data_IF_045649686036
#
_entry.id   IF_045649686036
#
_cell.length_a   1.000
_cell.length_b   1.000
_cell.length_c   1.000
_cell.angle_alpha   90.00
_cell.angle_beta   90.00
_cell.angle_gamma   90.00
#
_symmetry.space_group_name_H-M   'P 1'
#
loop_
_entity.id
_entity.type
_entity.pdbx_description
1 polymer ?
#
# COMPACT_ATOMS: atom_id res chain seq x y z
N UNK A 1 -7.80 22.35 -8.32
CA UNK A 1 -7.55 21.97 -6.80
C UNK A 1 -6.48 21.50 -6.92
N UNK A 2 -5.56 21.63 -6.02
CA UNK A 2 -3.95 21.45 -6.23
C UNK A 2 -3.72 19.81 -6.66
N UNK A 3 -2.94 19.33 -7.38
CA UNK A 3 -2.53 17.93 -7.80
C UNK A 3 -2.67 16.98 -6.73
N UNK A 4 -3.01 15.73 -6.70
CA UNK A 4 -3.24 14.84 -5.57
C UNK A 4 -1.53 14.65 -5.45
N UNK A 5 -1.33 14.13 -3.79
CA UNK A 5 0.21 13.55 -3.92
C UNK A 5 -0.18 11.98 -4.21
N UNK A 6 0.82 11.28 -4.74
CA UNK A 6 0.89 10.17 -5.42
C UNK A 6 1.67 9.05 -4.40
N UNK A 7 0.80 8.16 -3.77
CA UNK A 7 1.08 7.24 -2.90
C UNK A 7 1.41 5.78 -3.10
N UNK A 8 2.89 5.17 -3.47
CA UNK A 8 2.86 4.36 -3.71
C UNK A 8 3.03 3.26 -2.68
N UNK A 9 2.58 2.11 -2.94
CA UNK A 9 2.24 0.86 -1.66
C UNK A 9 1.89 -0.10 -2.36
N UNK A 10 2.56 -1.11 -1.66
CA UNK A 10 2.39 -3.24 -1.72
C UNK A 10 1.72 -3.42 -0.14
N UNK A 11 0.29 -4.23 -0.85
CA UNK A 11 -0.06 -5.06 0.85
C UNK A 11 0.47 -5.47 1.58
N UNK A 12 1.56 -6.17 1.09
CA UNK A 12 2.15 -6.74 1.98
C UNK A 12 3.52 -6.05 2.52
N UNK A 13 3.55 -4.79 2.47
CA UNK A 13 4.64 -3.90 3.33
C UNK A 13 3.40 -3.43 4.49
N UNK A 14 4.74 -3.49 5.74
CA UNK A 14 4.11 -3.28 6.83
C UNK A 14 4.21 -1.72 7.20
N UNK A 15 5.37 -0.81 6.53
CA UNK A 15 5.86 0.45 6.54
C UNK A 15 4.50 1.25 5.82
N UNK A 16 3.86 0.44 4.48
CA UNK A 16 2.79 0.64 3.67
C UNK A 16 1.18 0.39 4.61
N UNK A 17 0.99 -0.17 5.53
CA UNK A 17 -0.09 0.05 5.84
C UNK A 17 0.06 1.19 7.05
N UNK A 18 1.30 1.33 7.89
CA UNK A 18 1.87 2.42 8.59
C UNK A 18 1.49 3.83 8.22
N UNK A 19 1.92 3.78 6.99
CA UNK A 19 2.00 5.02 6.51
C UNK A 19 0.29 5.37 5.65
N UNK A 20 -0.61 4.44 5.57
CA UNK A 20 -1.87 4.35 4.83
C UNK A 20 -2.44 4.71 6.01
N UNK A 21 -2.48 4.66 7.44
CA UNK A 21 -3.37 5.24 8.25
C UNK A 21 -3.33 6.64 8.58
N UNK A 22 -2.21 7.70 7.76
CA UNK A 22 -1.76 8.51 8.20
C UNK A 22 -2.12 9.70 6.61
N UNK A 23 -2.07 9.15 5.99
CA UNK A 23 -1.64 9.68 4.58
C UNK A 23 -2.53 10.77 3.50
N UNK A 24 -3.94 9.82 3.85
CA UNK A 24 -5.00 11.32 3.54
C UNK A 24 -5.13 12.50 4.14
N UNK A 25 -5.35 12.10 5.58
CA UNK A 25 -5.09 13.29 7.02
C UNK A 25 -4.08 14.21 6.69
N UNK A 26 -2.49 14.15 6.61
CA UNK A 26 -1.40 14.66 6.09
C UNK A 26 -1.93 15.61 4.70
N UNK A 27 -2.20 15.03 3.81
CA UNK A 27 -2.78 15.36 2.82
C UNK A 27 -3.77 16.48 2.84
N UNK A 28 -5.30 16.17 3.08
CA UNK A 28 -6.08 16.80 3.48
C UNK A 28 -5.64 18.46 4.45
N UNK A 29 -4.87 18.53 5.52
CA UNK A 29 -3.93 19.20 5.95
C UNK A 29 -3.49 20.56 4.97
N UNK A 30 -3.15 20.07 4.16
CA UNK A 30 -2.63 20.85 2.67
C UNK A 30 -3.34 21.06 1.65
N UNK A 31 -4.65 21.26 1.99
CA UNK A 31 -5.52 20.56 0.41
C UNK A 31 -5.73 20.10 -0.87
N UNK A 32 -4.59 18.75 -0.17
CA UNK A 32 -4.06 17.98 -1.26
C UNK A 32 -5.22 16.86 -1.22
N UNK A 33 -5.44 15.90 -2.00
CA UNK A 33 -6.10 14.56 -2.53
C UNK A 33 -4.64 13.49 -2.73
N UNK A 34 -5.46 12.54 -2.09
CA UNK A 34 -3.96 11.23 -2.45
C UNK A 34 -4.69 10.41 -3.88
N UNK A 35 -3.60 10.22 -4.39
CA UNK A 35 -3.71 9.45 -5.27
C UNK A 35 -2.81 7.63 -5.35
N UNK A 36 -3.53 6.78 -5.00
CA UNK A 36 -3.35 5.34 -3.91
C UNK A 36 -2.71 4.87 -5.31
N UNK A 37 -1.49 4.30 -5.83
CA UNK A 37 -1.05 3.22 -6.86
C UNK A 37 -0.03 2.21 -5.95
N UNK A 38 -0.96 1.12 -6.95
CA UNK A 38 -0.25 -0.17 -5.91
C UNK A 38 1.22 -0.83 -7.24
N UNK A 39 1.84 -0.43 -6.30
CA UNK A 39 2.88 -1.26 -6.92
C UNK A 39 3.18 -3.36 -6.23
N UNK A 40 4.08 -3.95 -6.58
CA UNK A 40 4.75 -5.13 -6.64
C UNK A 40 6.25 -5.00 -6.00
N UNK A 41 6.41 -5.62 -4.81
CA UNK A 41 7.78 -5.16 -4.05
C UNK A 41 8.61 -6.42 -4.68
N UNK A 42 7.55 -7.79 -4.96
CA UNK A 42 8.58 -8.71 -5.87
C UNK A 42 9.06 -8.17 -7.08
N UNK A 43 8.53 -7.55 -7.52
CA UNK A 43 8.43 -6.46 -8.76
C UNK A 43 9.62 -5.38 -8.58
N UNK A 44 9.55 -5.01 -7.68
CA UNK A 44 10.44 -3.84 -7.80
C UNK A 44 11.76 -4.11 -7.35
N UNK A 45 11.81 -4.79 -6.10
CA UNK A 45 13.14 -5.00 -4.88
C UNK A 45 13.39 -6.38 -5.59
N UNK A 46 12.05 -7.27 -5.69
CA UNK A 46 13.28 -8.85 -5.72
C UNK A 46 13.81 -8.86 -7.24
N UNK A 47 12.78 -8.84 -8.45
CA UNK A 47 12.98 -9.18 -9.66
C UNK A 47 14.31 -7.65 -10.16
N UNK A 48 13.73 -6.92 -9.90
CA UNK A 48 14.86 -5.56 -10.71
C UNK A 48 16.05 -5.65 -10.34
N UNK A 49 15.74 -5.27 -8.57
CA UNK A 49 16.85 -4.64 -7.81
C UNK A 49 17.73 -5.98 -7.59
N UNK A 50 17.71 -7.48 -6.90
CA UNK A 50 18.30 -8.69 -7.23
C UNK A 50 18.36 -8.62 -5.51
N UNK A 51 17.19 -8.05 -4.77
CA UNK A 51 17.60 -7.80 -3.27
C UNK A 51 16.65 -9.19 -2.31
N UNK A 52 17.13 -9.35 -1.63
CA UNK A 52 16.19 -10.41 -0.65
C UNK A 52 14.92 -9.69 -0.03
N UNK A 53 14.05 -10.62 0.53
CA UNK A 53 13.01 -10.17 0.84
C UNK A 53 13.46 -9.48 2.46
N UNK A 54 12.88 -8.43 2.65
CA UNK A 54 13.18 -7.56 3.70
C UNK A 54 13.48 -8.26 5.15
N UNK A 55 12.55 -9.08 5.00
CA UNK A 55 12.53 -9.79 6.71
C UNK A 55 13.76 -11.33 6.50
N UNK A 56 14.10 -11.01 5.39
CA UNK A 56 14.93 -12.72 5.10
C UNK A 56 16.47 -12.08 4.97
N UNK A 57 16.40 -10.24 4.61
CA UNK A 57 17.89 -10.07 4.74
C UNK A 57 18.69 -10.18 6.29
N UNK A 58 19.69 -10.72 6.15
CA UNK A 58 20.91 -10.97 7.52
C UNK A 58 20.88 -9.70 8.10
N UNK A 59 21.05 -9.42 9.13
CA UNK A 59 21.13 -8.86 10.00
C UNK A 59 20.07 -7.48 10.15
N UNK A 60 19.62 -7.33 8.87
CA UNK A 60 18.39 -6.12 8.80
C UNK A 60 16.46 -6.84 9.47
N UNK A 61 16.93 -7.79 8.86
CA UNK A 61 15.43 -9.19 9.36
C UNK A 61 14.89 -8.43 10.64
N UNK A 62 16.20 -8.98 11.74
CA UNK A 62 15.81 -8.98 13.41
C UNK A 62 15.74 -7.45 13.68
N UNK A 63 16.34 -6.58 13.38
CA UNK A 63 16.08 -5.35 13.55
C UNK A 63 14.49 -4.92 12.99
N UNK A 64 14.28 -4.84 11.62
CA UNK A 64 13.17 -4.81 10.69
C UNK A 64 11.46 -5.21 12.03
N UNK A 65 11.99 -6.27 12.62
CA UNK A 65 10.98 -7.50 13.65
C UNK A 65 11.00 -6.24 14.62
N UNK A 66 12.07 -5.79 15.46
CA UNK A 66 11.90 -4.65 16.14
C UNK A 66 11.33 -3.40 16.26
N UNK A 67 11.35 -2.85 14.96
CA UNK A 67 11.02 -1.77 14.28
C UNK A 67 9.86 -1.68 14.17
N UNK A 68 9.22 -2.56 13.43
CA UNK A 68 7.78 -2.65 13.26
C UNK A 68 6.67 -2.67 14.19
N UNK A 69 7.19 -3.44 15.37
CA UNK A 69 6.67 -3.60 16.58
C UNK A 69 6.80 -2.22 17.66
N UNK A 70 8.06 -1.41 17.33
CA UNK A 70 7.64 -0.44 17.94
C UNK A 70 7.11 0.71 17.38
N UNK A 71 7.14 0.64 16.39
CA UNK A 71 6.18 1.69 15.36
C UNK A 71 5.05 1.54 15.86
N UNK A 72 4.29 0.20 15.94
CA UNK A 72 2.99 0.00 16.09
C UNK A 72 2.71 0.24 17.71
N UNK A 73 3.56 -0.08 18.53
CA UNK A 73 2.98 0.06 20.22
C UNK A 73 3.34 1.77 19.61
N UNK A 74 4.47 2.87 19.10
CA UNK A 74 4.20 4.13 19.49
C UNK A 74 3.10 4.76 19.20
N UNK A 75 2.44 4.33 17.72
CA UNK A 75 0.71 4.77 16.89
C UNK A 75 -0.29 4.22 18.04
N UNK A 76 -0.23 3.48 18.74
CA UNK A 76 -1.34 2.62 18.90
C UNK A 76 -1.69 1.48 17.82
N UNK A 77 -1.14 1.34 17.00
CA UNK A 77 -1.80 0.20 15.84
C UNK A 77 -1.51 -1.24 16.65
N UNK A 78 -2.75 -1.67 16.42
CA UNK A 78 -2.83 -3.29 16.82
C UNK A 78 -2.34 -4.33 15.67
N UNK A 79 -1.52 -4.97 15.44
CA UNK A 79 -1.07 -6.12 14.53
C UNK A 79 -1.80 -7.47 14.88
N UNK A 80 -2.74 -7.71 14.41
CA UNK A 80 -3.24 -9.26 14.25
C UNK A 80 -2.24 -10.43 13.47
N UNK A 81 -1.63 -9.81 12.70
CA UNK A 81 -0.31 -11.00 11.80
C UNK A 81 0.75 -10.91 12.14
N UNK A 82 0.85 -12.08 12.55
CA UNK A 82 2.84 -12.36 13.03
C UNK A 82 3.34 -12.32 11.72
N UNK A 83 4.47 -11.60 11.90
CA UNK A 83 6.03 -11.17 11.29
C UNK A 83 6.29 -12.18 10.69
N UNK A 84 6.42 -13.57 11.39
CA UNK A 84 7.26 -14.59 10.79
C UNK A 84 5.78 -15.42 10.30
N UNK A 85 5.17 -15.16 9.91
CA UNK A 85 3.92 -15.95 8.90
C UNK A 85 4.39 -15.64 7.81
N UNK A 86 4.26 -16.49 7.15
CA UNK A 86 4.22 -17.05 5.61
C UNK A 86 3.83 -15.74 4.47
N UNK A 87 4.65 -14.57 4.01
CA UNK A 87 4.08 -13.73 3.22
C UNK A 87 3.05 -14.09 2.47
N UNK A 88 1.58 -13.60 2.32
CA UNK A 88 1.00 -13.74 1.36
C UNK A 88 0.84 -12.98 0.17
N UNK A 89 0.57 -13.31 -1.16
CA UNK A 89 0.37 -13.23 -2.39
C UNK A 89 -0.05 -11.56 -2.00
N UNK A 90 0.75 -10.40 -2.79
CA UNK A 90 -0.45 -9.50 -2.86
C UNK A 90 -1.00 -9.12 -4.22
N UNK A 91 -0.91 -10.05 -4.82
CA UNK A 91 -1.59 -10.31 -6.47
C UNK A 91 -3.54 -9.91 -6.39
N UNK A 92 -3.93 -11.07 -5.38
CA UNK A 92 -5.76 -10.52 -5.61
C UNK A 92 -5.94 -9.22 -4.73
N UNK A 93 -5.47 -9.26 -3.76
CA UNK A 93 -5.64 -7.66 -2.93
C UNK A 93 -5.35 -6.56 -4.01
N UNK A 94 -4.24 -6.66 -4.96
CA UNK A 94 -3.88 -5.33 -5.74
C UNK A 94 -5.12 -5.38 -6.85
N UNK A 95 -5.22 -7.05 -7.48
CA UNK A 95 -6.02 -6.50 -8.59
C UNK A 95 -7.21 -5.91 -8.00
N UNK A 96 -7.93 -6.69 -7.18
CA UNK A 96 -9.10 -6.00 -6.58
C UNK A 96 -9.21 -4.28 -6.42
N UNK A 97 -8.22 -3.88 -5.72
CA UNK A 97 -8.07 -2.77 -5.88
C UNK A 97 -7.91 -2.09 -7.22
N UNK A 98 -7.40 -2.56 -7.64
CA UNK A 98 -7.14 -1.48 -9.38
C UNK A 98 -8.64 -1.45 -9.93
N UNK A 99 -9.24 -2.70 -9.82
CA UNK A 99 -10.53 -2.77 -10.25
C UNK A 99 -11.03 -1.54 -9.77
N UNK A 100 -11.29 -1.97 -8.46
CA UNK A 100 -12.12 -0.10 -7.62
C UNK A 100 -11.48 0.91 -8.00
N UNK A 101 -10.68 0.94 -8.43
CA UNK A 101 -10.27 2.22 -8.46
C UNK A 101 -10.64 2.88 -9.96
N UNK A 102 -10.38 1.68 -10.83
CA UNK A 102 -11.12 2.03 -12.10
C UNK A 102 -12.29 2.40 -11.95
N UNK A 103 -13.25 1.46 -11.62
CA UNK A 103 -15.07 1.79 -11.62
C UNK A 103 -15.46 2.50 -10.50
N UNK A 104 -14.97 2.69 -9.48
CA UNK A 104 -15.43 3.36 -7.99
C UNK A 104 -14.21 3.79 -7.38
N UNK A 105 -13.85 4.82 -8.23
CA UNK A 105 -12.68 6.03 -8.00
C UNK A 105 -13.28 6.43 -6.30
N UNK A 106 -13.93 6.63 -6.16
CA UNK A 106 -14.54 7.45 -4.59
C UNK A 106 -14.10 6.52 -3.77
N UNK A 107 -14.52 4.80 -4.20
CA UNK A 107 -13.97 4.01 -2.76
C UNK A 107 -12.59 3.81 -2.85
N UNK A 108 -11.97 4.08 -3.70
CA UNK A 108 -10.27 3.81 -3.83
C UNK A 108 -9.52 3.79 -2.43
N UNK A 109 -9.84 4.51 -1.24
CA UNK A 109 -9.47 4.69 -0.15
C UNK A 109 -9.60 3.47 0.82
N UNK A 110 -11.00 3.26 1.08
CA UNK A 110 -11.75 2.73 1.87
C UNK A 110 -11.68 1.24 1.60
N UNK A 111 -11.37 0.64 0.31
CA UNK A 111 -11.27 -0.21 -0.42
C UNK A 111 -9.82 -0.66 -0.28
N UNK A 112 -8.70 0.51 -0.11
CA UNK A 112 -7.03 0.32 0.65
C UNK A 112 -7.48 -0.11 1.89
N UNK A 113 -7.97 0.59 3.12
CA UNK A 113 -7.69 0.61 4.24
C UNK A 113 -8.57 -0.98 4.83
N UNK A 114 -10.00 -1.43 4.16
CA UNK A 114 -10.03 -2.71 4.21
C UNK A 114 -9.52 -3.67 3.69
N UNK A 115 -8.13 -3.68 2.98
CA UNK A 115 -7.54 -4.74 2.61
C UNK A 115 -6.36 -4.88 3.17
N UNK A 116 -5.68 -3.66 3.89
CA UNK A 116 -4.89 -3.09 4.78
C UNK A 116 -5.41 -4.04 6.38
N UNK A 117 -6.50 -3.38 6.44
CA UNK A 117 -6.98 -4.21 7.72
C UNK A 117 -6.62 -5.40 7.76
N UNK A 118 -7.57 -6.24 7.30
CA UNK A 118 -7.85 -7.38 6.88
C UNK A 118 -6.36 -8.51 6.54
N UNK A 119 -5.43 -7.92 6.10
CA UNK A 119 -4.25 -8.86 6.28
C UNK A 119 -3.18 -8.10 7.41
N UNK A 120 -2.86 -7.37 8.00
CA UNK A 120 -2.27 -6.45 9.39
C UNK A 120 -3.06 -6.88 10.61
N UNK A 121 -4.26 -6.01 10.30
CA UNK A 121 -4.74 -6.16 11.81
C UNK A 121 -5.46 -7.72 12.60
N UNK A 122 -6.24 -8.06 11.16
CA UNK A 122 -6.75 -9.37 11.31
C UNK A 122 -5.99 -10.50 11.47
N UNK A 123 -5.24 -10.17 10.31
CA UNK A 123 -4.25 -11.45 10.10
C UNK A 123 -4.32 -12.23 9.02
N UNK A 124 -5.43 -12.01 8.10
CA UNK A 124 -5.65 -13.12 7.10
C UNK A 124 -4.88 -12.92 6.30
N UNK A 125 -4.82 -14.13 5.04
CA UNK A 125 -4.58 -14.24 4.32
C UNK A 125 -5.22 -14.11 3.02
N UNK A 126 -5.07 -13.03 2.48
CA UNK A 126 -5.89 -12.67 0.96
C UNK A 126 -5.51 -13.46 0.13
N UNK A 127 -4.37 -14.29 -0.24
CA UNK A 127 -3.64 -14.52 -1.00
C UNK A 127 -4.72 -15.24 -2.77
N UNK A 128 -6.11 -15.35 -1.86
CA UNK A 128 -7.30 -15.63 -3.06
C UNK A 128 -8.51 -14.52 -3.14
N UNK A 129 -8.66 -14.67 -4.57
CA UNK A 129 -9.94 -13.94 -4.70
C UNK A 129 -11.46 -14.18 -3.81
N UNK A 130 -11.56 -15.12 -3.56
CA UNK A 130 -12.54 -15.53 -2.58
C UNK A 130 -12.20 -14.78 -1.43
N UNK A 131 -11.21 -15.29 -0.39
CA UNK A 131 -10.31 -14.21 0.66
C UNK A 131 -10.63 -13.04 0.47
N UNK A 132 -10.49 -12.33 -0.41
CA UNK A 132 -10.21 -10.76 -0.96
C UNK A 132 -11.93 -10.94 -0.81
N UNK A 133 -12.78 -10.88 -1.20
CA UNK A 133 -14.26 -11.06 -1.41
C UNK A 133 -15.04 -11.10 0.12
N UNK A 134 -14.25 -11.67 0.54
CA UNK A 134 -15.12 -12.10 1.90
C UNK A 134 -14.64 -11.71 3.40
N UNK A 135 -13.73 -10.27 3.23
CA UNK A 135 -13.06 -9.19 4.13
C UNK A 135 -14.68 -8.28 4.05
N UNK A 136 -14.46 -7.12 5.37
CA UNK A 136 -15.60 -6.41 5.66
C UNK A 136 -15.17 -5.01 4.44
N UNK A 137 -16.15 -5.01 3.92
CA UNK A 137 -16.46 -4.31 2.71
C UNK A 137 -16.68 -3.01 2.65
N UNK A 138 -16.01 -1.99 2.50
CA UNK A 138 -16.58 -0.58 2.27
C UNK A 138 -18.15 -0.71 1.59
N UNK A 139 -18.92 0.27 2.66
CA UNK A 139 -20.57 0.56 2.10
C UNK A 139 -20.21 0.98 0.27
N UNK A 140 -21.62 0.43 0.05
CA UNK A 140 -21.91 0.32 -1.53
C UNK A 140 -20.56 -0.64 -2.26
N UNK A 141 -19.67 -1.29 -1.98
CA UNK A 141 -19.11 -2.53 -2.81
C UNK A 141 -19.60 -3.94 -2.21
N UNK A 142 -19.89 -4.26 -3.33
CA UNK A 142 -20.37 -5.97 -3.17
C UNK A 142 -19.42 -7.07 -3.27
N UNK A 143 -19.50 -7.79 -1.94
CA UNK A 143 -18.52 -9.21 -2.55
C UNK A 143 -18.41 -9.91 -4.00
N UNK A 144 -19.89 -9.72 -4.88
CA UNK A 144 -19.39 -10.11 -6.06
C UNK A 144 -18.90 -9.66 -6.80
N UNK A 145 -18.83 -7.95 -6.62
CA UNK A 145 -18.09 -7.29 -7.87
C UNK A 145 -16.37 -7.24 -7.49
N UNK A 146 -16.12 -7.75 -6.12
CA UNK A 146 -14.48 -7.32 -5.53
C UNK A 146 -14.12 -8.85 -6.22
N UNK A 147 -15.18 -10.20 -6.13
CA UNK A 147 -14.33 -11.08 -6.49
C UNK A 147 -14.24 -11.24 -8.13
N UNK A 148 -14.74 -10.55 -8.96
CA UNK A 148 -14.92 -10.34 -10.42
C UNK A 148 -13.60 -9.65 -10.59
N UNK A 149 -13.96 -8.39 -9.64
CA UNK A 149 -13.03 -7.40 -9.77
C UNK A 149 -11.20 -8.22 -9.59
N UNK A 150 -11.11 -8.90 -8.51
CA UNK A 150 -10.08 -9.73 -8.25
C UNK A 150 -9.54 -10.92 -9.18
N UNK A 151 -10.37 -11.27 -9.61
CA UNK A 151 -10.32 -12.21 -10.84
C UNK A 151 -10.10 -12.45 -12.44
N UNK A 152 -10.38 -10.91 -12.69
CA UNK A 152 -10.39 -10.37 -14.20
C UNK A 152 -9.12 -10.32 -14.60
N UNK A 153 -9.44 -10.44 -16.42
CA UNK A 153 -8.14 -9.87 -16.92
C UNK A 153 -8.07 -8.88 -16.84
N UNK A 154 -9.06 -7.65 -16.77
CA UNK A 154 -9.14 -6.46 -17.02
C UNK A 154 -8.42 -5.81 -15.52
N UNK A 155 -8.64 -6.08 -14.56
CA UNK A 155 -7.70 -6.30 -13.02
C UNK A 155 -6.39 -6.51 -13.15
N UNK A 156 -6.40 -7.50 -13.58
CA UNK A 156 -4.57 -8.07 -14.01
C UNK A 156 -3.72 -6.96 -14.69
N UNK A 157 -4.78 -6.61 -16.03
CA UNK A 157 -4.00 -5.65 -16.55
C UNK A 157 -3.43 -4.29 -16.06
N UNK A 158 -4.82 -3.91 -15.50
CA UNK A 158 -4.53 -2.42 -14.44
C UNK A 158 -3.53 -2.29 -13.83
N UNK A 159 -2.99 -3.82 -13.05
CA UNK A 159 -2.15 -3.56 -11.90
C UNK A 159 -1.16 -4.13 -12.68
N UNK A 160 -0.97 -4.38 -13.90
CA UNK A 160 0.70 -4.61 -14.73
C UNK A 160 0.67 -3.29 -15.15
N UNK A 161 -0.34 -2.37 -15.59
CA UNK A 161 0.01 -0.93 -15.59
C UNK A 161 0.31 0.03 -14.77
N UNK A 162 -0.07 -0.17 -13.52
CA UNK A 162 0.22 0.45 -12.37
C UNK A 162 1.90 -0.48 -11.92
N UNK A 163 2.21 -0.62 -11.47
CA UNK A 163 3.54 -1.60 -11.55
C UNK A 163 4.75 -1.21 -12.70
N UNK A 164 4.14 -1.10 -13.92
CA UNK A 164 4.90 -0.91 -15.19
C UNK A 164 5.32 0.58 -14.93
N UNK A 165 4.27 1.73 -14.49
CA UNK A 165 4.15 3.06 -14.22
C UNK A 165 4.99 3.08 -13.06
N UNK A 166 5.06 2.29 -11.75
CA UNK A 166 5.51 2.85 -10.82
C UNK A 166 7.53 2.63 -11.25
N UNK A 167 7.55 1.25 -11.87
CA UNK A 167 9.11 1.17 -12.22
C UNK A 167 9.29 2.44 -13.18
N UNK A 168 9.16 2.45 -14.19
CA UNK A 168 9.40 3.98 -15.03
C UNK A 168 9.61 5.24 -13.85
N UNK A 169 9.02 5.58 -13.23
CA UNK A 169 8.77 6.61 -12.19
C UNK A 169 9.68 6.44 -11.05
N UNK A 170 10.84 5.26 -11.48
CA UNK A 170 11.72 5.33 -10.39
C UNK A 170 11.31 4.74 -8.86
N UNK A 171 10.13 4.51 -8.84
CA UNK A 171 9.67 3.79 -7.38
C UNK A 171 10.31 2.23 -7.21
N UNK A 172 10.88 2.37 -6.21
CA UNK A 172 11.53 1.07 -5.67
C UNK A 172 11.03 0.32 -4.50
N UNK A 173 10.38 0.94 -3.21
CA UNK A 173 10.17 0.33 -2.24
C UNK A 173 8.34 1.14 -2.13
N UNK A 174 8.05 0.23 -0.93
CA UNK A 174 7.13 0.71 -0.37
C UNK A 174 6.35 1.08 1.31
N UNK A 175 6.33 2.14 1.31
CA UNK A 175 5.47 3.16 0.86
C UNK A 175 6.55 4.32 0.23
N UNK A 176 6.25 4.84 -0.86
CA UNK A 176 6.85 6.54 -1.45
C UNK A 176 5.65 7.09 -1.45
N UNK A 177 6.01 8.35 -0.93
CA UNK A 177 4.86 9.40 -1.28
C UNK A 177 5.46 10.36 -2.56
N UNK A 178 5.10 10.77 -3.65
CA UNK A 178 5.67 11.66 -4.24
C UNK A 178 4.89 13.13 -4.70
N UNK A 179 5.18 13.83 -4.08
CA UNK A 179 4.62 15.47 -4.11
C UNK A 179 5.24 16.72 -4.88
N UNK A 180 4.19 16.51 -6.13
CA UNK A 180 4.81 17.91 -7.13
C UNK A 180 6.08 16.88 -7.82
N UNK A 181 6.34 16.00 -8.12
CA UNK A 181 7.95 14.74 -8.77
C UNK A 181 8.83 14.80 -8.01
N UNK A 182 8.68 15.09 -6.16
CA UNK A 182 9.76 15.17 -5.55
C UNK A 182 9.28 13.60 -4.55
N UNK A 183 10.15 12.60 -4.66
CA UNK A 183 9.78 11.03 -4.31
C UNK A 183 10.65 11.39 -2.96
N UNK A 184 9.65 10.97 -2.08
CA UNK A 184 9.80 10.44 -0.67
C UNK A 184 9.79 8.82 0.33
N UNK A 185 11.05 7.97 0.31
CA UNK A 185 10.53 6.96 0.64
C UNK A 185 10.74 6.54 2.37
N UNK A 186 9.39 6.18 2.43
CA UNK A 186 9.31 5.53 4.28
C UNK A 186 8.41 6.26 4.89
N UNK A 187 7.68 5.42 5.98
CA UNK A 187 6.78 6.01 6.71
C UNK A 187 7.61 7.06 7.55
N UNK A 188 9.00 6.94 7.71
CA UNK A 188 9.28 7.84 8.67
C UNK A 188 9.96 8.84 8.28
N UNK A 189 9.56 8.98 6.82
CA UNK A 189 10.08 10.47 5.60
C UNK A 189 8.58 11.06 5.68
N UNK A 190 7.52 10.84 5.88
CA UNK A 190 6.16 11.69 6.29
C UNK A 190 6.31 12.97 7.00
N UNK A 191 6.96 13.12 7.98
CA UNK A 191 7.65 14.55 8.72
C UNK A 191 8.32 15.19 7.09
N UNK A 192 9.20 15.09 6.42
CA UNK A 192 9.59 15.51 5.23
C UNK A 192 8.42 15.83 4.09
N UNK A 193 7.56 14.83 4.10
CA UNK A 193 6.09 15.02 2.99
C UNK A 193 5.41 16.19 3.63
N UNK A 194 5.26 16.42 4.58
CA UNK A 194 4.51 17.20 5.35
C UNK A 194 4.91 18.68 5.15
N UNK A 195 6.55 18.71 5.56
CA UNK A 195 7.73 19.79 5.24
C UNK A 195 7.36 20.54 3.67
N UNK A 196 7.65 19.50 2.76
CA UNK A 196 7.34 19.64 1.14
C UNK A 196 6.22 20.32 0.98
N UNK A 197 4.62 20.10 1.40
CA UNK A 197 3.19 20.50 1.09
C UNK A 197 3.17 21.52 1.90
N UNK A 198 4.37 22.22 2.91
CA UNK A 198 3.93 23.71 3.48
C UNK A 198 5.18 24.16 2.52
N UNK A 199 5.71 24.45 2.38
CA UNK A 199 7.26 25.09 1.72
C UNK A 199 7.55 25.23 0.21
N UNK A 200 7.26 23.56 -0.38
CA UNK A 200 6.98 23.90 -1.94
C UNK A 200 8.51 23.26 -2.53
N UNK A 201 9.99 23.47 -1.35
CA UNK A 201 11.21 23.29 -1.54
C UNK A 201 11.87 23.22 -0.37
N UNK A 202 13.36 23.35 0.28
CA UNK A 202 13.52 23.77 1.26
C UNK A 202 15.24 23.15 1.06
#
# INVERSE_FOLDING_TARGET
MPAPIAFYFDFISPYGYFASLRIEDLAARHGRTVDWRPMLLGVAVLKVMGLKPLLDTPLKGDYIRRDVLRHARRHGITLGRDLDAPVGSPLPPARAFCWVKRHRPDLQAAMAHALYHAYWTEGRDLSTPEAVASISLPAGLSSEEVAAGASSEEAATLLRESVTASLAAGIFGSPTTVVDGEPFWGVDRLPDVEAWLASGDW
#
